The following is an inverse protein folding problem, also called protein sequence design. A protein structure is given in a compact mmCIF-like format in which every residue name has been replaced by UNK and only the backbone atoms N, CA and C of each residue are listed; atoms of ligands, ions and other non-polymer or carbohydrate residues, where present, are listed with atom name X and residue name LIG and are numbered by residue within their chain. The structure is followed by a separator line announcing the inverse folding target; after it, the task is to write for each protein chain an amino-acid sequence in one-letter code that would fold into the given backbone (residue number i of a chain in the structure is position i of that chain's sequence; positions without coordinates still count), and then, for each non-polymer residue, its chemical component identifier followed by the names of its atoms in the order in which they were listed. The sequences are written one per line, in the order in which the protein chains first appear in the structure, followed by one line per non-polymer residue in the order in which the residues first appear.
data_IF_536693383703
#
_entry.id   IF_536693383703
#
_cell.length_a   1.000
_cell.length_b   1.000
_cell.length_c   1.000
_cell.angle_alpha   90.00
_cell.angle_beta   90.00
_cell.angle_gamma   90.00
#
_symmetry.space_group_name_H-M   'P 1'
#
loop_
_entity.id
_entity.type
_entity.pdbx_description
1 polymer ?
#
# COMPACT_ATOMS: atom_id res chain seq x y z
N UNK A 1 12.74 5.79 1.54
CA UNK A 1 11.26 5.74 2.01
C UNK A 1 10.52 4.88 0.73
N UNK A 2 10.72 5.29 -0.32
CA UNK A 2 9.63 4.07 -1.43
C UNK A 2 10.15 2.64 -1.78
N UNK A 3 11.49 2.41 -1.45
CA UNK A 3 11.57 1.13 -0.97
C UNK A 3 11.51 0.17 -0.02
N UNK A 4 11.54 1.09 1.23
CA UNK A 4 10.44 0.55 2.74
C UNK A 4 8.94 0.28 2.15
N UNK A 5 8.70 1.31 1.98
CA UNK A 5 6.94 1.17 1.61
C UNK A 5 6.55 0.27 0.87
N UNK A 6 7.35 0.09 -0.18
CA UNK A 6 7.11 -0.98 -1.12
C UNK A 6 7.18 -2.27 -0.73
N UNK A 7 8.47 -2.59 0.10
CA UNK A 7 8.52 -4.10 0.85
C UNK A 7 7.35 -4.12 1.76
N UNK A 8 7.14 -3.33 2.72
CA UNK A 8 6.41 -3.51 4.10
C UNK A 8 4.74 -3.70 3.15
N UNK A 9 4.10 -3.34 2.07
CA UNK A 9 3.22 -3.02 1.52
C UNK A 9 3.14 -4.07 0.67
N UNK A 10 4.41 -4.27 -0.04
CA UNK A 10 4.24 -5.93 -1.25
C UNK A 10 3.82 -6.80 -0.09
N UNK A 11 4.86 -7.19 0.95
CA UNK A 11 4.90 -8.38 1.58
C UNK A 11 3.39 -8.37 2.60
N UNK A 12 2.62 -7.38 2.65
CA UNK A 12 1.75 -7.81 3.18
C UNK A 12 0.43 -8.18 2.36
N UNK A 13 0.35 -7.08 1.28
CA UNK A 13 -0.32 -7.37 0.27
C UNK A 13 -0.36 -8.91 -0.53
N UNK A 14 1.25 -9.67 -0.41
CA UNK A 14 1.24 -10.70 -0.89
C UNK A 14 0.59 -11.72 0.54
N UNK A 15 0.46 -11.42 1.01
CA UNK A 15 -0.03 -12.37 2.97
C UNK A 15 -1.55 -12.28 2.52
N UNK A 16 -1.84 -10.86 2.74
CA UNK A 16 -3.50 -11.20 1.95
C UNK A 16 -3.98 -11.72 1.10
N UNK A 17 -3.49 -11.47 -0.13
CA UNK A 17 -3.82 -12.35 -1.62
C UNK A 17 -3.49 -13.72 -0.95
N UNK A 18 -2.38 -14.42 -0.40
CA UNK A 18 -2.68 -16.26 -0.71
C UNK A 18 -3.37 -16.78 0.75
N UNK A 19 -3.61 -15.71 1.55
CA UNK A 19 -4.77 -16.60 2.62
C UNK A 19 -5.81 -16.71 2.84
N UNK A 20 -6.68 -17.85 2.96
CA UNK A 20 -8.17 -18.41 3.37
C UNK A 20 -9.55 -17.63 3.34
N UNK A 21 -10.44 -17.28 3.15
CA UNK A 21 -11.45 -16.25 3.13
C UNK A 21 -12.30 -16.92 3.65
N UNK A 22 -13.39 -16.45 4.57
CA UNK A 22 -14.35 -16.99 4.74
C UNK A 22 -15.71 -16.86 4.21
N UNK A 23 -15.55 -15.81 3.85
CA UNK A 23 -16.43 -15.14 3.03
C UNK A 23 -16.10 -14.14 1.35
N UNK A 24 -16.75 -13.74 0.33
CA UNK A 24 -16.83 -13.04 -0.43
C UNK A 24 -16.07 -11.98 -0.49
N UNK A 25 -17.21 -11.53 0.63
CA UNK A 25 -16.70 -10.14 1.78
C UNK A 25 -15.15 -9.45 1.87
N UNK A 26 -14.97 -10.43 2.47
CA UNK A 26 -13.86 -11.03 3.18
C UNK A 26 -12.46 -11.28 1.77
N UNK A 27 -13.27 -11.76 1.21
CA UNK A 27 -12.07 -12.22 -0.04
C UNK A 27 -11.76 -10.24 -0.99
N UNK A 28 -13.00 -9.90 -0.90
CA UNK A 28 -13.22 -8.87 -2.18
C UNK A 28 -11.97 -7.53 -0.88
N UNK A 29 -12.00 -7.39 0.48
CA UNK A 29 -11.37 -6.46 1.16
C UNK A 29 -10.17 -7.02 1.09
N UNK A 30 -9.74 -8.27 0.99
CA UNK A 30 -8.54 -8.61 1.73
C UNK A 30 -7.66 -8.45 0.50
N UNK A 31 -7.81 -8.58 -0.53
CA UNK A 31 -7.11 -9.43 -1.97
C UNK A 31 -7.18 -7.65 -2.38
N UNK A 32 -8.62 -7.48 -2.88
CA UNK A 32 -8.37 -5.70 -3.60
C UNK A 32 -8.03 -4.25 -2.60
N UNK A 33 -8.73 -4.50 -1.37
CA UNK A 33 -7.91 -3.84 -0.89
C UNK A 33 -6.85 -3.28 -0.81
N UNK A 34 -6.04 -4.61 -0.28
CA UNK A 34 -4.80 -4.65 0.04
C UNK A 34 -4.02 -4.40 -1.40
N UNK A 35 -4.42 -4.97 -2.74
CA UNK A 35 -3.83 -3.82 -3.87
C UNK A 35 -3.84 -2.45 -3.79
N UNK A 36 -4.81 -2.34 -3.47
CA UNK A 36 -5.42 -0.67 -4.15
C UNK A 36 -3.98 0.14 -3.26
N UNK A 37 -4.01 -0.53 -1.73
CA UNK A 37 -3.03 0.71 -0.89
C UNK A 37 -1.49 0.01 -1.46
N UNK A 38 -1.01 -1.16 -2.07
CA UNK A 38 0.23 -1.40 -2.97
C UNK A 38 0.29 -0.18 -3.66
N UNK A 39 -0.86 -0.06 -4.74
CA UNK A 39 -0.51 0.54 -5.90
C UNK A 39 -0.57 1.94 -5.58
N UNK A 40 -1.36 2.62 -4.60
CA UNK A 40 -1.44 4.34 -4.09
C UNK A 40 -0.35 4.62 -3.15
N UNK A 41 0.11 3.28 -2.55
CA UNK A 41 1.32 4.11 -1.14
C UNK A 41 2.69 3.37 -1.90
N UNK A 42 3.07 2.50 -2.84
CA UNK A 42 3.89 2.43 -3.73
C UNK A 42 4.28 2.64 -5.21
N UNK A 43 3.30 1.63 -6.02
CA UNK A 43 3.05 1.86 -7.30
C UNK A 43 3.28 2.98 -7.75
N UNK A 44 2.26 3.94 -7.25
CA UNK A 44 1.99 4.70 -8.39
C UNK A 44 2.96 6.29 -7.91
N UNK A 45 3.92 6.28 -6.93
CA UNK A 45 4.82 7.22 -6.18
C UNK A 45 6.38 6.49 -6.99
N UNK A 46 6.44 5.07 -7.12
CA UNK A 46 7.48 5.13 -7.94
C UNK A 46 7.59 5.10 -9.39
N UNK A 47 6.81 4.81 -9.63
CA UNK A 47 6.06 5.64 -11.24
C UNK A 47 6.63 6.85 -11.09
N UNK A 48 5.87 8.04 -10.47
CA UNK A 48 5.80 9.49 -10.48
C UNK A 48 7.20 9.99 -10.40
N UNK A 49 7.96 9.06 -9.91
CA UNK A 49 9.45 9.59 -9.15
C UNK A 49 10.54 9.20 -10.56
N UNK A 50 10.17 7.75 -10.89
CA UNK A 50 11.09 7.69 -12.02
C UNK A 50 10.69 8.17 -13.24
N UNK A 51 9.16 9.00 -13.44
CA UNK A 51 9.40 9.02 -14.76
C UNK A 51 9.48 10.68 -14.75
N UNK A 52 10.16 11.39 -13.86
CA UNK A 52 9.88 12.66 -13.51
C UNK A 52 12.03 12.53 -13.61
N UNK A 53 12.29 13.33 -14.82
CA UNK A 53 13.89 13.77 -15.01
C UNK A 53 14.18 14.48 -13.84
N UNK A 54 13.46 15.61 -13.31
CA UNK A 54 13.89 16.56 -12.87
C UNK A 54 13.29 16.30 -11.26
N UNK A 55 13.81 15.87 -10.01
CA UNK A 55 12.95 15.47 -9.15
C UNK A 55 12.82 16.75 -8.01
N UNK A 56 11.92 17.58 -8.73
CA UNK A 56 12.21 18.84 -7.45
C UNK A 56 12.16 18.30 -5.83
N UNK A 57 12.90 19.25 -4.89
CA UNK A 57 12.33 18.46 -3.13
C UNK A 57 11.21 18.39 -2.96
N UNK A 58 9.99 19.87 -3.61
CA UNK A 58 8.71 19.62 -2.93
C UNK A 58 7.84 18.42 -3.73
N UNK A 59 8.41 17.93 -4.81
CA UNK A 59 7.56 16.57 -5.24
C UNK A 59 8.08 15.16 -4.65
N UNK A 60 9.10 14.93 -4.03
CA UNK A 60 9.73 14.41 -3.11
C UNK A 60 9.00 14.32 -1.66
N UNK A 61 9.07 15.24 -1.06
CA UNK A 61 8.21 15.92 -0.22
C UNK A 61 6.97 15.55 -0.13
N UNK A 62 5.77 15.55 -1.10
CA UNK A 62 4.66 15.49 -1.39
C UNK A 62 4.64 13.74 -1.45
N UNK A 63 5.43 13.35 -2.37
CA UNK A 63 5.30 11.61 -1.94
C UNK A 63 5.45 11.19 -1.25
N UNK A 64 6.44 11.69 -0.46
CA UNK A 64 7.10 11.21 0.91
C UNK A 64 5.69 10.95 1.89
N UNK A 65 5.17 11.94 2.33
CA UNK A 65 3.85 12.51 2.76
C UNK A 65 2.68 11.47 2.46
N UNK A 66 2.28 11.42 0.94
CA UNK A 66 1.41 10.38 0.65
C UNK A 66 2.08 9.23 0.82
N UNK A 67 3.09 8.97 0.76
CA UNK A 67 3.33 7.09 0.93
C UNK A 67 3.41 7.28 2.47
N UNK A 68 3.81 7.79 3.64
CA UNK A 68 3.87 7.73 4.46
C UNK A 68 2.03 7.85 5.28
N UNK A 69 1.51 8.46 4.82
CA UNK A 69 -0.25 8.95 5.11
C UNK A 69 -0.64 7.24 4.87
N UNK A 70 -0.46 6.68 3.33
CA UNK A 70 -1.09 5.70 2.46
C UNK A 70 -0.60 4.19 3.67
N UNK A 71 0.64 4.23 4.42
CA UNK A 71 1.35 3.04 4.79
C UNK A 71 0.15 3.05 6.48
N UNK A 72 0.01 4.47 7.01
CA UNK A 72 -0.36 4.83 8.29
C UNK A 72 -2.23 4.00 8.26
N UNK A 73 -3.04 4.70 7.06
CA UNK A 73 -4.14 3.63 6.41
C UNK A 73 -3.91 2.36 6.47
N UNK A 74 -2.84 2.23 5.72
CA UNK A 74 -2.97 0.54 5.46
C UNK A 74 -2.74 -0.05 6.43
N UNK A 75 -1.98 0.04 7.69
CA UNK A 75 -1.58 -0.48 9.16
C UNK A 75 -3.12 -0.39 9.57
N UNK A 76 -4.05 0.31 9.56
CA UNK A 76 -5.21 0.39 10.64
C UNK A 76 -6.04 -0.87 9.64
N UNK A 77 -5.72 -0.55 8.37
CA UNK A 77 -6.81 -1.82 7.67
C UNK A 77 -6.05 -2.77 7.51
N UNK A 78 -5.04 -3.12 8.21
CA UNK A 78 -4.47 -4.55 8.34
C UNK A 78 -4.50 -5.01 9.55
N UNK A 79 -4.61 -4.05 10.75
CA UNK A 79 -5.75 -4.34 12.02
C UNK A 79 -7.06 -4.29 12.26
N UNK A 80 -7.92 -3.83 11.41
CA UNK A 80 -9.07 -4.19 11.10
C UNK A 80 -9.47 -5.59 10.85
N UNK A 81 -8.16 -5.95 9.56
CA UNK A 81 -8.40 -7.38 8.78
C UNK A 81 -8.03 -8.68 10.37
N UNK A 82 -7.02 -8.17 10.99
CA UNK A 82 -6.41 -9.06 11.84
C UNK A 82 -7.21 -9.23 13.25
N UNK A 83 -8.12 -8.71 13.14
CA UNK A 83 -9.51 -8.45 14.42
C UNK A 83 -10.46 -9.50 14.10
N UNK A 84 -10.68 -10.24 12.83
CA UNK A 84 -11.90 -10.91 12.33
C UNK A 84 -12.61 -10.21 12.00
N UNK A 85 -13.78 -10.47 11.12
CA UNK A 85 -15.57 -10.26 11.13
C UNK A 85 -15.59 -11.41 12.08
#
# INVERSE_FOLDING_TARGET
MLAINGLLMGLATLSFSQGPYSSLEQELWYRYGSIIFALAGAVIPAIILLSVAKRPPWLVAALTIWMVAVLGVFVGYAFMSGGGV
#
